data_IF_425949534312
#
_entry.id   IF_425949534312
#
_cell.length_a   1.000
_cell.length_b   1.000
_cell.length_c   1.000
_cell.angle_alpha   90.00
_cell.angle_beta   90.00
_cell.angle_gamma   90.00
#
_symmetry.space_group_name_H-M   'P 1'
#
loop_
_entity.id
_entity.type
_entity.pdbx_description
1 polymer ?
#
# COMPACT_ATOMS: atom_id res chain seq x y z
N UNK A 1 -13.48 4.23 -12.81
CA UNK A 1 -14.82 4.06 -11.51
C UNK A 1 -14.33 4.69 -10.53
N UNK A 2 -14.83 5.48 -9.88
CA UNK A 2 -14.24 5.78 -8.76
C UNK A 2 -15.63 5.19 -7.84
N UNK A 3 -14.72 3.59 -7.87
CA UNK A 3 -15.13 2.85 -6.56
C UNK A 3 -14.06 2.85 -5.31
N UNK A 4 -14.24 3.93 -4.55
CA UNK A 4 -13.88 3.71 -3.16
C UNK A 4 -14.78 2.58 -2.48
N UNK A 5 -14.63 1.21 -2.66
CA UNK A 5 -14.63 0.51 -1.51
C UNK A 5 -14.38 1.09 -0.41
N UNK A 6 -15.38 0.95 0.97
CA UNK A 6 -15.33 1.77 2.07
C UNK A 6 -13.96 1.33 2.86
N UNK A 7 -13.94 1.46 4.52
CA UNK A 7 -12.54 1.86 5.19
C UNK A 7 -13.04 0.28 5.37
N UNK A 8 -11.48 0.28 4.88
CA UNK A 8 -10.83 -1.45 5.10
C UNK A 8 -9.81 -1.13 6.63
N UNK A 9 -9.99 -2.11 7.41
CA UNK A 9 -9.40 -2.17 8.88
C UNK A 9 -8.08 -2.73 8.16
N UNK A 10 -6.75 -1.70 8.36
CA UNK A 10 -5.37 -2.50 8.59
C UNK A 10 -4.62 -3.48 8.97
N UNK A 11 -3.96 -4.39 9.44
CA UNK A 11 -3.56 -5.15 10.37
C UNK A 11 -2.63 -5.75 10.50
N UNK A 12 -1.25 -5.36 10.17
CA UNK A 12 0.05 -6.39 10.18
C UNK A 12 -0.39 -7.77 10.02
N UNK A 13 0.47 -8.37 9.04
CA UNK A 13 0.71 -9.43 8.88
C UNK A 13 -0.69 -10.01 7.28
N UNK A 14 -1.60 -9.28 7.36
CA UNK A 14 -3.02 -9.34 7.01
C UNK A 14 -2.29 -9.62 4.97
N UNK A 15 -3.16 -10.52 4.67
CA UNK A 15 -3.05 -10.52 2.83
C UNK A 15 -3.84 -8.98 2.12
N UNK A 16 -2.90 -8.19 1.63
CA UNK A 16 -3.81 -7.09 0.46
C UNK A 16 -3.25 -7.42 -0.85
N UNK A 17 -4.03 -6.56 -1.41
CA UNK A 17 -3.74 -6.61 -3.49
C UNK A 17 -3.58 -5.45 -3.33
N UNK A 18 -2.67 -4.53 -4.17
CA UNK A 18 -2.37 -3.72 -4.76
C UNK A 18 -3.62 -2.97 -5.95
N UNK A 19 -4.14 -2.01 -5.87
CA UNK A 19 -5.59 -2.22 -7.15
C UNK A 19 -5.12 -0.84 -7.78
N UNK A 20 -4.15 -0.30 -7.98
CA UNK A 20 -3.41 0.59 -9.20
C UNK A 20 -2.41 0.12 -9.49
N UNK A 21 -2.00 0.61 -10.87
CA UNK A 21 -0.37 0.56 -11.35
C UNK A 21 0.35 1.64 -10.35
N UNK A 22 1.44 0.96 -9.83
CA UNK A 22 1.72 2.32 -8.93
C UNK A 22 3.73 2.36 -10.31
N UNK A 23 4.31 0.71 -10.70
CA UNK A 23 5.27 0.96 -11.11
C UNK A 23 5.30 -0.49 -11.93
N UNK A 24 4.79 -0.35 -13.39
CA UNK A 24 4.41 -1.03 -14.14
C UNK A 24 5.74 -2.19 -14.26
N UNK A 25 6.98 -1.49 -14.32
CA UNK A 25 8.42 -2.09 -15.16
C UNK A 25 8.92 -2.57 -13.85
N UNK A 26 8.47 -2.40 -12.44
CA UNK A 26 9.01 -3.19 -11.49
C UNK A 26 8.41 -4.40 -11.05
N UNK A 27 6.97 -4.50 -11.95
CA UNK A 27 5.49 -5.54 -11.39
C UNK A 27 5.05 -5.04 -10.53
N UNK A 28 4.85 -3.81 -9.74
CA UNK A 28 3.89 -3.10 -9.21
C UNK A 28 2.45 -3.35 -9.77
N UNK A 29 1.66 -3.86 -10.14
CA UNK A 29 0.95 -3.63 -11.36
C UNK A 29 -0.97 -3.85 -10.43
N UNK A 30 -1.76 -3.05 -10.81
CA UNK A 30 -3.21 -3.93 -9.99
C UNK A 30 -2.94 -5.47 -10.17
N UNK A 31 -3.52 -6.39 -9.22
CA UNK A 31 -3.83 -7.40 -8.99
C UNK A 31 -2.54 -8.00 -8.28
N UNK A 32 -1.09 -6.85 -8.14
CA UNK A 32 -0.03 -7.53 -7.08
C UNK A 32 -0.19 -7.55 -5.83
N UNK A 33 0.01 -9.10 -5.38
CA UNK A 33 -0.57 -8.77 -3.69
C UNK A 33 0.44 -9.17 -3.38
N UNK A 34 0.28 -9.47 -1.62
CA UNK A 34 1.83 -9.21 -0.76
C UNK A 34 0.96 -9.11 0.79
N UNK A 35 1.97 -9.40 1.57
CA UNK A 35 1.92 -9.42 2.96
C UNK A 35 1.94 -7.83 3.68
N UNK A 36 0.57 -7.00 4.45
CA UNK A 36 0.82 -6.00 5.09
C UNK A 36 2.14 -5.86 6.02
N UNK A 37 2.89 -4.89 6.08
CA UNK A 37 4.25 -5.23 7.07
C UNK A 37 4.80 -3.66 7.77
N UNK A 38 3.76 -2.68 7.27
CA UNK A 38 3.97 -1.23 8.06
C UNK A 38 3.13 -1.02 7.67
N UNK A 39 2.14 0.16 8.85
CA UNK A 39 1.56 1.50 8.33
C UNK A 39 1.72 2.55 9.23
N UNK A 40 1.76 3.78 7.94
CA UNK A 40 1.79 4.82 8.80
C UNK A 40 0.90 5.54 8.61
N UNK A 41 0.10 6.20 9.97
CA UNK A 41 -1.17 6.86 10.41
C UNK A 41 -0.83 8.13 10.73
N UNK A 42 -2.55 8.96 10.40
CA UNK A 42 -2.46 10.30 11.65
C UNK A 42 -3.47 9.83 12.35
N UNK A 43 -3.66 10.61 13.27
CA UNK A 43 -4.14 10.30 13.90
C UNK A 43 -5.22 11.89 13.70
N UNK A 44 -6.89 11.43 13.38
CA UNK A 44 -7.72 12.83 13.58
C UNK A 44 -7.98 13.52 14.67
N UNK A 45 -8.79 14.61 15.10
CA UNK A 45 -9.44 15.52 15.83
C UNK A 45 -10.15 14.72 16.82
N UNK A 46 -10.65 13.33 16.36
CA UNK A 46 -11.81 12.11 16.83
C UNK A 46 -11.05 10.99 17.26
N UNK A 47 -9.81 11.30 17.66
CA UNK A 47 -9.02 9.78 17.53
C UNK A 47 -8.84 8.41 16.51
N UNK A 48 -9.10 8.62 15.34
CA UNK A 48 -9.39 7.93 14.29
C UNK A 48 -7.77 8.09 13.78
N UNK A 49 -7.44 6.82 13.38
CA UNK A 49 -6.08 6.46 12.56
C UNK A 49 -6.41 6.34 11.18
N UNK A 50 -5.99 7.31 10.56
CA UNK A 50 -6.31 7.37 9.03
C UNK A 50 -4.92 6.61 8.51
N UNK A 51 -4.60 6.09 7.78
CA UNK A 51 -3.60 5.59 7.15
C UNK A 51 -2.72 6.38 6.20
N UNK A 52 -1.64 7.04 5.95
CA UNK A 52 -1.12 8.07 4.87
C UNK A 52 -0.47 7.01 4.18
N UNK A 53 0.41 5.88 4.39
CA UNK A 53 1.03 5.05 4.13
C UNK A 53 1.10 3.58 4.49
N UNK A 54 1.85 2.90 3.91
CA UNK A 54 1.57 1.10 4.51
C UNK A 54 2.72 0.93 3.34
N UNK A 55 3.71 -0.36 3.89
CA UNK A 55 4.91 -0.91 3.31
C UNK A 55 3.98 -2.61 2.82
N UNK A 56 4.42 -2.76 1.68
CA UNK A 56 4.17 -3.96 1.53
C UNK A 56 5.16 -5.18 0.72
N UNK A 57 4.85 -6.22 1.52
CA UNK A 57 5.89 -7.20 1.21
C UNK A 57 5.19 -8.02 -0.15
N UNK A 58 5.54 -7.93 -1.71
CA UNK A 58 5.37 -8.21 -2.48
C UNK A 58 6.11 -9.73 -3.21
N UNK A 59 6.28 -10.42 -3.15
CA UNK A 59 7.02 -11.68 -3.21
C UNK A 59 7.38 -11.72 -5.02
N UNK A 60 6.28 -11.19 -5.80
CA UNK A 60 6.26 -11.28 -7.05
C UNK A 60 6.42 -10.12 -7.74
N UNK A 61 7.84 -9.40 -7.37
CA UNK A 61 7.68 -7.82 -7.66
C UNK A 61 9.10 -8.66 -8.94
N UNK A 62 9.19 -7.59 -9.69
CA UNK A 62 10.68 -7.85 -10.26
C UNK A 62 11.74 -7.05 -10.41
N UNK A 63 11.14 -5.49 -10.07
CA UNK A 63 12.14 -4.41 -9.78
C UNK A 63 13.45 -4.30 -8.94
N UNK A 64 13.84 -3.49 -8.98
CA UNK A 64 15.09 -3.44 -7.62
C UNK A 64 14.48 -3.27 -7.12
N UNK A 65 15.04 -2.62 -5.41
CA UNK A 65 14.61 -2.26 -4.07
C UNK A 65 14.34 -0.92 -4.11
N UNK A 66 13.37 -0.36 -3.09
CA UNK A 66 13.52 0.78 -3.31
C UNK A 66 15.00 1.09 -2.02
N UNK A 67 15.72 2.08 -2.03
CA UNK A 67 16.58 2.43 -0.89
C UNK A 67 15.73 2.54 0.72
N UNK A 68 16.49 1.49 1.18
CA UNK A 68 16.09 1.47 2.77
C UNK A 68 15.45 0.62 3.21
N UNK A 69 14.43 0.01 2.18
CA UNK A 69 13.65 -1.31 2.08
C UNK A 69 14.55 -2.69 1.59
N UNK A 70 13.55 -3.44 2.68
CA UNK A 70 13.86 -4.98 2.59
C UNK A 70 13.93 -5.57 0.70
N UNK A 71 14.07 -6.70 0.90
CA UNK A 71 14.03 -7.04 -1.29
C UNK A 71 12.35 -7.18 -0.98
N UNK A 72 11.85 -6.66 -1.70
CA UNK A 72 10.53 -7.04 -2.72
C UNK A 72 9.11 -6.12 -1.81
N UNK A 73 9.73 -5.24 -1.25
CA UNK A 73 8.45 -4.43 -0.75
C UNK A 73 8.29 -2.96 -1.38
N UNK A 74 7.30 -3.24 -1.51
CA UNK A 74 6.69 -1.58 -1.89
C UNK A 74 5.80 -0.75 -1.25
N UNK A 75 5.51 0.49 -1.72
CA UNK A 75 4.97 1.31 -0.79
C UNK A 75 3.86 1.44 -1.62
N UNK A 76 2.87 1.23 -0.73
CA UNK A 76 1.39 2.32 -1.19
C UNK A 76 1.20 3.52 -0.62
N UNK A 77 0.87 4.91 -1.14
CA UNK A 77 0.79 6.13 -0.60
C UNK A 77 -0.90 6.23 -0.08
N UNK A 78 -1.28 6.79 0.33
CA UNK A 78 -2.66 7.07 0.52
C UNK A 78 -2.68 8.05 -0.67
N UNK A 79 -4.39 7.77 -1.44
CA UNK A 79 -4.60 8.15 -2.31
C UNK A 79 -4.86 10.12 -2.15
N UNK A 80 -4.69 10.92 -2.50
CA UNK A 80 -4.83 12.26 -2.91
C UNK A 80 -5.72 12.60 -4.00
N UNK A 81 -7.05 13.29 -3.56
CA UNK A 81 -7.61 13.34 -4.55
C UNK A 81 -7.57 15.36 -4.43
N UNK A 82 -6.52 15.60 -5.48
CA UNK A 82 -6.76 16.88 -5.72
C UNK A 82 -8.24 17.22 -6.07
N UNK A 83 -8.89 18.17 -6.22
CA UNK A 83 -10.14 18.45 -6.58
C UNK A 83 -10.23 19.73 -7.09
#
# INVERSE_FOLDING_TARGET
TNQQLGKIPLVLGMPVMISQNFDVEAGVVNGCTGTLKCIRYRVDKEGRRQAISCVVHAPNMLGENLPQLPDHHVVALEDSVDM
#
